data_IF_690239401940
#
_entry.id   IF_690239401940
#
_cell.length_a   1.000
_cell.length_b   1.000
_cell.length_c   1.000
_cell.angle_alpha   90.00
_cell.angle_beta   90.00
_cell.angle_gamma   90.00
#
_symmetry.space_group_name_H-M   'P 1'
#
loop_
_entity.id
_entity.type
_entity.pdbx_description
1 polymer ?
#
# COMPACT_ATOMS: atom_id res chain seq x y z
N UNK A 1 -8.33 10.88 11.48
CA UNK A 1 -6.74 11.93 10.92
C UNK A 1 -6.61 13.20 10.75
N UNK A 2 -5.70 13.55 10.82
CA UNK A 2 -5.27 14.44 9.82
C UNK A 2 -5.81 16.04 10.77
N UNK A 3 -6.04 15.86 11.41
CA UNK A 3 -7.24 16.94 12.69
C UNK A 3 -6.32 18.71 12.36
N UNK A 4 -5.23 18.86 12.24
CA UNK A 4 -4.28 20.26 12.18
C UNK A 4 -4.41 20.51 11.06
N UNK A 5 -4.05 19.34 9.62
CA UNK A 5 -3.76 19.55 8.77
C UNK A 5 -4.86 20.14 7.49
N UNK A 6 -5.86 19.65 7.71
CA UNK A 6 -7.56 19.98 6.96
C UNK A 6 -7.96 21.76 7.01
N UNK A 7 -7.54 22.72 8.02
CA UNK A 7 -7.57 24.00 8.05
C UNK A 7 -6.10 24.35 7.41
N UNK A 8 -4.77 24.01 7.66
CA UNK A 8 -3.19 24.10 6.91
C UNK A 8 -3.72 24.15 5.43
N UNK A 9 -3.89 22.99 5.27
CA UNK A 9 -3.98 23.07 3.94
C UNK A 9 -5.54 23.35 3.05
N UNK A 10 -6.34 24.17 3.74
CA UNK A 10 -7.87 24.26 2.92
C UNK A 10 -8.14 24.00 1.22
N UNK A 11 -7.11 24.87 0.63
CA UNK A 11 -7.14 24.76 -0.64
C UNK A 11 -6.98 23.13 -0.64
N UNK A 12 -6.11 22.45 -0.71
CA UNK A 12 -6.49 20.83 -0.57
C UNK A 12 -7.45 20.25 -0.35
N UNK A 13 -8.05 20.54 1.00
CA UNK A 13 -9.37 20.07 1.58
C UNK A 13 -10.47 20.17 0.69
N UNK A 14 -10.43 21.90 0.28
CA UNK A 14 -11.28 21.98 -0.98
C UNK A 14 -11.65 21.21 -2.34
N UNK A 15 -9.96 20.86 -2.80
CA UNK A 15 -9.98 20.60 -4.19
C UNK A 15 -10.31 18.77 -4.25
N UNK A 16 -10.10 18.01 -2.58
CA UNK A 16 -10.63 16.78 -2.23
C UNK A 16 -12.08 16.57 -2.40
N UNK A 17 -12.55 17.55 -1.76
CA UNK A 17 -13.92 17.57 -1.18
C UNK A 17 -14.65 17.52 -3.11
N UNK A 18 -14.17 18.54 -4.04
CA UNK A 18 -14.57 18.63 -4.89
C UNK A 18 -14.45 17.74 -5.86
N UNK A 19 -13.80 16.53 -6.16
CA UNK A 19 -13.30 15.59 -6.29
C UNK A 19 -14.46 14.27 -5.87
N UNK A 20 -14.56 14.32 -4.62
CA UNK A 20 -14.35 13.28 -4.08
C UNK A 20 -16.20 13.08 -4.08
N UNK A 21 -16.89 14.19 -4.55
CA UNK A 21 -18.17 14.30 -3.66
C UNK A 21 -18.87 14.36 -2.81
N UNK A 22 -18.22 14.53 -1.36
CA UNK A 22 -18.40 14.41 0.03
C UNK A 22 -16.84 15.16 0.80
N UNK A 23 -17.55 15.36 1.88
CA UNK A 23 -16.55 16.43 2.33
C UNK A 23 -15.49 15.29 3.39
N UNK A 24 -13.94 15.36 2.69
CA UNK A 24 -12.87 14.55 3.57
C UNK A 24 -12.63 14.99 5.02
N UNK A 25 -12.44 16.01 5.56
CA UNK A 25 -12.50 16.43 6.87
C UNK A 25 -13.72 15.68 7.45
N UNK A 26 -15.04 15.52 7.24
CA UNK A 26 -15.86 14.99 8.61
C UNK A 26 -15.81 13.61 7.94
N UNK A 27 -15.03 12.98 7.27
CA UNK A 27 -14.98 11.73 7.08
C UNK A 27 -13.83 11.50 8.03
N UNK A 28 -12.59 11.93 8.02
CA UNK A 28 -11.18 11.67 8.79
C UNK A 28 -11.51 12.36 10.13
N UNK A 29 -12.52 12.87 10.49
CA UNK A 29 -12.53 13.68 11.92
C UNK A 29 -13.81 13.21 12.68
N UNK A 30 -15.15 12.48 11.64
CA UNK A 30 -16.17 12.16 12.33
C UNK A 30 -16.97 10.62 12.33
N UNK A 31 -16.06 10.31 10.90
CA UNK A 31 -16.73 9.33 10.45
C UNK A 31 -18.05 8.45 11.19
N UNK A 32 -18.77 9.41 11.25
CA UNK A 32 -20.11 9.31 11.90
C UNK A 32 -21.20 8.08 11.30
N UNK A 33 -20.93 7.72 9.96
CA UNK A 33 -21.42 6.20 9.18
C UNK A 33 -20.38 4.95 9.05
N UNK A 34 -18.99 4.99 9.79
CA UNK A 34 -18.15 3.73 9.74
C UNK A 34 -17.75 3.71 8.33
N UNK A 35 -17.18 4.58 7.50
CA UNK A 35 -17.15 4.66 5.82
C UNK A 35 -15.90 4.71 5.71
N UNK A 36 -14.69 5.18 6.79
CA UNK A 36 -13.33 4.79 6.77
C UNK A 36 -12.65 3.22 6.71
N UNK A 37 -14.11 2.30 7.23
CA UNK A 37 -13.93 0.60 6.90
C UNK A 37 -13.26 0.44 5.81
N UNK A 38 -14.10 0.65 4.87
CA UNK A 38 -14.55 0.62 3.59
C UNK A 38 -13.08 1.39 2.68
N UNK A 39 -12.90 0.24 1.81
CA UNK A 39 -11.31 0.60 1.05
C UNK A 39 -11.77 1.73 -0.05
N UNK A 40 -12.71 2.26 -0.50
CA UNK A 40 -13.49 3.43 -1.13
C UNK A 40 -12.92 4.16 -0.91
N UNK A 41 -13.38 4.89 0.32
CA UNK A 41 -13.23 5.81 1.67
C UNK A 41 -11.94 5.63 1.89
N UNK A 42 -11.27 5.03 2.66
CA UNK A 42 -10.07 4.65 3.39
C UNK A 42 -8.92 5.25 2.55
N UNK A 43 -9.11 4.78 1.12
CA UNK A 43 -7.58 4.94 0.12
C UNK A 43 -7.85 6.76 0.02
N UNK A 44 -9.05 7.41 -0.16
CA UNK A 44 -8.71 8.84 -0.76
C UNK A 44 -8.17 9.28 0.63
N UNK A 45 -9.09 9.30 1.98
CA UNK A 45 -8.68 9.57 3.06
C UNK A 45 -6.99 9.53 3.50
N UNK A 46 -6.41 8.48 3.45
CA UNK A 46 -5.26 8.11 3.90
C UNK A 46 -4.78 9.07 2.62
N UNK A 47 -4.39 8.89 1.35
CA UNK A 47 -3.71 9.53 0.15
C UNK A 47 -3.48 10.95 0.68
N UNK A 48 -5.19 11.92 0.74
CA UNK A 48 -5.26 13.17 1.34
C UNK A 48 -4.17 13.69 2.52
N UNK A 49 -4.16 12.79 3.88
CA UNK A 49 -4.04 12.85 5.24
C UNK A 49 -2.26 12.80 4.62
N UNK A 50 -1.71 11.95 4.13
CA UNK A 50 -0.26 11.67 3.90
C UNK A 50 0.27 12.67 2.79
N UNK A 51 -0.70 13.10 1.85
CA UNK A 51 -0.14 14.32 1.10
C UNK A 51 -0.01 15.73 1.86
N UNK A 52 -1.12 16.10 2.31
CA UNK A 52 -0.92 17.33 3.55
C UNK A 52 0.18 17.22 4.54
N UNK A 53 0.49 15.90 5.04
CA UNK A 53 1.46 15.14 6.19
C UNK A 53 3.24 15.47 5.22
N UNK A 54 3.16 15.59 4.12
CA UNK A 54 4.15 15.62 3.51
C UNK A 54 4.10 16.76 3.28
N UNK A 55 3.35 17.93 2.56
CA UNK A 55 3.18 19.37 2.13
C UNK A 55 4.19 20.16 3.33
N UNK A 56 3.41 19.66 4.81
CA UNK A 56 3.58 20.35 5.97
C UNK A 56 5.17 20.15 6.12
N UNK A 57 5.68 18.80 6.36
CA UNK A 57 7.30 18.56 6.16
C UNK A 57 8.08 19.41 4.79
N UNK A 58 7.40 20.15 3.81
CA UNK A 58 8.16 20.70 2.67
C UNK A 58 8.18 22.04 3.40
N UNK A 59 7.07 22.33 3.40
CA UNK A 59 6.87 23.93 4.26
C UNK A 59 7.69 23.62 5.30
N UNK A 60 8.32 23.18 6.30
CA UNK A 60 9.20 23.31 7.37
C UNK A 60 10.16 22.80 7.03
N UNK A 61 11.15 23.42 6.19
CA UNK A 61 12.34 23.49 5.23
C UNK A 61 13.42 22.66 5.59
N UNK A 62 13.14 20.96 5.92
CA UNK A 62 13.56 19.88 5.92
C UNK A 62 13.93 19.74 4.18
N UNK A 63 15.06 19.05 4.35
CA UNK A 63 15.85 18.62 3.21
C UNK A 63 14.93 17.96 1.83
N UNK A 64 15.02 17.61 1.08
CA UNK A 64 14.18 16.55 -0.16
C UNK A 64 15.00 15.23 0.38
N UNK A 65 14.10 14.20 0.39
CA UNK A 65 13.98 12.97 0.53
C UNK A 65 15.27 12.47 -0.55
N UNK A 66 16.22 11.26 -0.34
CA UNK A 66 16.67 10.84 -1.41
C UNK A 66 16.11 9.65 -2.45
N UNK A 67 15.60 9.49 -2.08
CA UNK A 67 13.94 8.36 -2.22
C UNK A 67 12.95 8.44 -1.51
N UNK A 68 12.21 7.82 -2.32
CA UNK A 68 10.44 7.66 -1.59
C UNK A 68 10.11 6.14 -1.99
N UNK A 69 9.44 6.05 -0.70
CA UNK A 69 8.59 4.88 -1.18
C UNK A 69 7.16 4.71 -0.37
N UNK A 70 5.98 3.86 -1.12
CA UNK A 70 5.01 3.82 -0.12
C UNK A 70 4.22 2.40 -0.60
N UNK A 71 4.13 2.08 0.91
CA UNK A 71 2.88 0.91 0.82
C UNK A 71 1.84 0.59 0.37
N UNK A 72 1.52 -0.13 -0.93
CA UNK A 72 0.69 0.22 -1.23
C UNK A 72 -0.28 1.19 -2.22
N UNK A 73 -1.07 1.74 -1.31
CA UNK A 73 -2.08 3.03 -1.72
C UNK A 73 -0.59 4.49 -2.12
N UNK A 74 0.39 3.89 -0.32
CA UNK A 74 1.33 4.73 -0.16
C UNK A 74 2.17 5.18 -1.01
N UNK A 75 2.36 4.02 -2.29
CA UNK A 75 3.14 4.66 -3.60
C UNK A 75 2.77 5.62 -4.24
N UNK A 76 1.32 5.70 -4.37
CA UNK A 76 0.47 7.06 -4.90
C UNK A 76 1.10 8.51 -4.39
N UNK A 77 1.38 8.50 -3.10
CA UNK A 77 1.86 9.65 -2.50
C UNK A 77 3.29 9.59 -2.38
N UNK A 78 3.75 8.52 -2.77
CA UNK A 78 5.42 8.88 -3.10
C UNK A 78 5.67 9.30 -4.44
N UNK A 79 4.91 8.78 -5.30
CA UNK A 79 4.38 9.53 -7.12
C UNK A 79 4.30 11.13 -7.01
N UNK A 80 3.45 10.99 -6.35
CA UNK A 80 2.80 12.57 -5.67
C UNK A 80 4.34 13.98 -5.20
N UNK A 81 4.90 12.90 -3.93
CA UNK A 81 6.20 13.86 -3.86
C UNK A 81 7.46 13.78 -4.29
N UNK A 82 7.37 12.67 -5.50
CA UNK A 82 8.28 12.63 -6.99
C UNK A 82 7.66 13.82 -8.06
N UNK A 83 6.54 14.53 -7.90
CA UNK A 83 6.29 14.83 -8.91
C UNK A 83 5.77 14.28 -10.10
N UNK A 84 5.27 13.25 -10.05
CA UNK A 84 4.79 12.62 -11.42
C UNK A 84 3.25 13.03 -11.85
N UNK A 85 2.32 13.20 -10.53
CA UNK A 85 1.47 13.80 -10.95
C UNK A 85 1.18 14.83 -9.97
N UNK A 86 -0.03 15.83 -10.38
CA UNK A 86 -0.20 16.95 -9.30
C UNK A 86 -1.66 16.26 -7.90
N UNK A 87 -1.75 16.99 -6.98
CA UNK A 87 -2.35 16.69 -6.29
C UNK A 87 -3.55 16.11 -6.54
N UNK A 88 -4.74 17.07 -7.09
CA UNK A 88 -5.89 16.74 -7.73
C UNK A 88 -5.93 15.59 -8.46
N UNK A 89 -4.91 15.48 -9.55
CA UNK A 89 -4.85 13.87 -10.68
C UNK A 89 -4.63 12.77 -9.38
N UNK A 90 -3.83 12.67 -8.22
CA UNK A 90 -3.66 12.13 -6.95
C UNK A 90 -4.67 11.06 -6.33
N UNK A 91 -5.72 12.61 -6.34
CA UNK A 91 -7.13 11.87 -5.65
C UNK A 91 -8.04 11.43 -6.59
N UNK A 92 -8.29 11.62 -7.77
CA UNK A 92 -9.19 11.12 -8.70
C UNK A 92 -8.37 8.93 -8.65
N UNK A 93 -7.04 8.92 -9.20
CA UNK A 93 -6.60 7.87 -9.23
C UNK A 93 -7.18 7.23 -8.05
N UNK A 94 -6.91 7.83 -6.64
CA UNK A 94 -6.95 6.81 -5.70
C UNK A 94 -8.97 6.44 -5.17
N UNK A 95 -9.27 7.37 -5.74
CA UNK A 95 -10.81 7.54 -5.82
C UNK A 95 -11.12 6.37 -6.29
N UNK A 96 -10.86 6.23 -8.12
CA UNK A 96 -10.87 5.46 -8.34
C UNK A 96 -10.51 3.78 -8.31
N UNK A 97 -9.15 3.78 -7.95
CA UNK A 97 -8.75 2.32 -7.55
C UNK A 97 -9.48 2.07 -6.04
N UNK A 98 -9.80 2.84 -5.49
CA UNK A 98 -11.07 2.58 -4.19
C UNK A 98 -12.24 2.03 -4.02
N UNK A 99 -12.99 2.87 -5.39
CA UNK A 99 -13.62 2.06 -5.62
C UNK A 99 -13.87 0.89 -6.51
N UNK A 100 -13.00 0.76 -7.39
CA UNK A 100 -12.97 -0.58 -7.90
C UNK A 100 -12.32 -1.76 -7.20
N UNK A 101 -11.13 -1.77 -6.49
CA UNK A 101 -11.26 -2.64 -5.43
C UNK A 101 -11.96 -2.85 -4.26
N UNK A 102 -12.79 -2.00 -4.30
CA UNK A 102 -13.90 -2.10 -3.02
C UNK A 102 -14.95 -3.32 -3.61
N UNK A 103 -15.65 -2.78 -5.20
CA UNK A 103 -16.38 -4.10 -5.67
C UNK A 103 -15.95 -5.46 -5.66
N UNK A 104 -14.82 -5.95 -5.10
CA UNK A 104 -14.11 -7.31 -5.06
C UNK A 104 -14.88 -7.92 -4.04
N UNK A 105 -15.64 -9.07 -3.83
CA UNK A 105 -16.18 -9.34 -2.38
C UNK A 105 -15.41 -10.95 -2.40
N UNK A 106 -16.51 -11.80 -1.27
CA UNK A 106 -16.12 -13.19 -1.13
C UNK A 106 -14.85 -13.36 -0.83
N UNK A 107 -13.90 -12.74 -0.60
CA UNK A 107 -12.47 -13.50 -0.25
C UNK A 107 -12.01 -12.67 1.32
N UNK A 108 -10.87 -12.90 1.14
CA UNK A 108 -10.13 -12.27 2.19
C UNK A 108 -8.90 -12.28 2.55
N UNK A 109 -7.99 -12.06 3.22
CA UNK A 109 -6.80 -11.49 3.49
C UNK A 109 -6.46 -12.10 5.19
N UNK A 110 -5.16 -12.66 5.26
CA UNK A 110 -4.56 -13.23 6.91
C UNK A 110 -3.08 -12.66 6.61
N UNK A 111 -2.69 -12.03 7.98
CA UNK A 111 -1.31 -11.81 8.44
C UNK A 111 -0.40 -13.04 8.54
N UNK A 112 0.83 -13.69 8.52
CA UNK A 112 1.08 -14.73 8.78
C UNK A 112 2.45 -14.09 9.73
N UNK A 113 2.42 -14.56 10.91
CA UNK A 113 3.35 -13.72 11.56
C UNK A 113 4.53 -14.96 12.38
N UNK A 114 5.54 -14.41 12.05
CA UNK A 114 6.91 -15.76 12.72
C UNK A 114 7.36 -16.47 11.86
N UNK A 115 7.15 -16.99 10.86
CA UNK A 115 6.81 -17.90 9.78
C UNK A 115 7.92 -16.90 8.54
N UNK A 116 9.11 -17.51 8.00
CA UNK A 116 10.09 -16.57 7.38
C UNK A 116 9.40 -17.02 5.69
N UNK A 117 9.26 -16.20 4.81
CA UNK A 117 8.31 -16.02 3.62
C UNK A 117 8.83 -17.02 2.65
N UNK A 118 10.03 -17.64 2.45
CA UNK A 118 10.12 -18.84 1.93
C UNK A 118 9.45 -20.27 1.88
N UNK A 119 9.17 -20.12 3.81
CA UNK A 119 8.73 -21.57 3.75
C UNK A 119 7.21 -21.26 4.04
N UNK A 120 6.58 -19.73 3.82
CA UNK A 120 5.35 -19.55 3.59
C UNK A 120 4.79 -20.09 2.33
N UNK A 121 5.54 -20.06 1.17
CA UNK A 121 5.59 -19.90 -0.03
C UNK A 121 5.66 -21.41 -0.29
N UNK A 122 6.36 -22.74 0.23
CA UNK A 122 6.70 -24.05 -0.12
C UNK A 122 5.42 -24.42 0.76
N UNK A 123 4.60 -23.95 1.92
CA UNK A 123 3.80 -24.47 2.52
C UNK A 123 2.59 -24.47 1.48
N UNK A 124 2.50 -22.58 1.06
CA UNK A 124 1.29 -22.84 -0.40
C UNK A 124 1.53 -23.81 -1.09
N UNK A 125 2.49 -24.04 -2.09
CA UNK A 125 3.02 -24.63 -3.24
C UNK A 125 2.47 -26.38 -2.74
N UNK A 126 2.31 -26.94 -1.51
CA UNK A 126 2.43 -28.24 -1.07
C UNK A 126 1.03 -28.47 -0.70
N UNK A 127 0.11 -27.56 -0.88
CA UNK A 127 -1.23 -28.21 -0.45
C UNK A 127 -2.23 -27.59 -1.20
N UNK A 128 -3.47 -28.40 -1.22
CA UNK A 128 -4.29 -27.78 -2.58
C UNK A 128 -4.85 -26.23 -2.02
N UNK A 129 -5.42 -26.34 -0.74
CA UNK A 129 -5.71 -25.19 -0.55
C UNK A 129 -5.01 -24.10 -0.34
N UNK A 130 -3.68 -24.22 -0.39
CA UNK A 130 -2.80 -23.33 -0.39
C UNK A 130 -2.43 -22.39 -1.69
N UNK A 131 -2.25 -23.82 -2.91
CA UNK A 131 -2.49 -23.18 -4.36
C UNK A 131 -3.45 -22.41 -4.83
N UNK A 132 -4.68 -21.88 -3.97
CA UNK A 132 -5.46 -21.09 -4.27
C UNK A 132 -5.63 -20.03 -3.23
N UNK A 133 -4.22 -19.64 -2.94
CA UNK A 133 -3.78 -18.92 -2.24
C UNK A 133 -2.68 -17.66 -2.61
N UNK A 134 -2.65 -16.58 -2.52
CA UNK A 134 -1.31 -16.12 -3.19
C UNK A 134 -0.90 -14.53 -2.18
N UNK A 135 0.61 -14.91 -1.91
CA UNK A 135 1.29 -14.27 -0.99
C UNK A 135 0.70 -12.48 -1.27
N UNK A 136 0.31 -11.95 -0.71
CA UNK A 136 -0.43 -10.36 -1.46
C UNK A 136 0.51 -9.48 -0.44
N UNK A 137 1.21 -9.49 0.59
CA UNK A 137 2.44 -8.51 1.32
C UNK A 137 3.40 -9.25 1.76
N UNK A 138 4.93 -9.35 1.27
CA UNK A 138 6.04 -9.54 2.05
C UNK A 138 6.39 -7.89 2.86
N UNK A 139 5.43 -8.23 4.27
CA UNK A 139 5.74 -7.15 4.82
C UNK A 139 7.33 -6.91 5.83
N UNK A 140 7.99 -7.96 5.96
CA UNK A 140 8.68 -8.09 6.63
C UNK A 140 9.61 -9.55 6.43
N UNK A 141 10.62 -9.99 7.31
CA UNK A 141 10.95 -11.46 7.49
C UNK A 141 10.22 -11.90 8.30
N UNK A 142 9.17 -11.35 9.42
CA UNK A 142 8.35 -11.89 9.92
C UNK A 142 7.04 -11.43 9.91
N UNK A 143 6.70 -11.22 8.71
CA UNK A 143 5.20 -10.79 8.36
C UNK A 143 5.56 -10.89 7.26
N UNK A 144 4.43 -12.04 6.98
CA UNK A 144 3.59 -12.13 5.25
C UNK A 144 1.88 -11.81 5.58
N UNK A 145 1.51 -11.33 4.25
CA UNK A 145 0.14 -11.33 4.20
C UNK A 145 -0.14 -12.20 3.03
N UNK A 146 -0.95 -13.24 2.96
CA UNK A 146 -1.90 -14.19 2.00
C UNK A 146 -3.11 -13.84 1.86
N UNK A 147 -3.68 -14.08 0.71
CA UNK A 147 -4.98 -13.29 0.38
C UNK A 147 -5.54 -14.76 -0.84
N UNK A 148 -6.82 -14.64 -0.54
CA UNK A 148 -7.98 -15.63 -1.48
C UNK A 148 -9.06 -16.24 -1.01
N UNK A 149 -9.57 -17.39 -1.44
CA UNK A 149 -10.75 -17.43 -1.05
C UNK A 149 -10.70 -17.75 0.82
N UNK A 150 -12.11 -17.35 1.40
CA UNK A 150 -12.29 -17.62 2.60
C UNK A 150 -11.73 -18.97 3.37
N UNK A 151 -12.72 -19.89 2.65
CA UNK A 151 -12.54 -21.21 2.88
C UNK A 151 -10.77 -21.38 3.14
N UNK A 152 -10.50 -21.17 1.96
CA UNK A 152 -8.76 -21.87 1.91
C UNK A 152 -7.75 -21.02 3.12
N UNK A 153 -8.07 -19.75 3.34
CA UNK A 153 -7.77 -19.30 4.48
C UNK A 153 -7.44 -19.66 5.73
N UNK A 154 -9.06 -20.41 6.12
CA UNK A 154 -9.45 -21.06 7.19
C UNK A 154 -8.70 -22.20 7.68
N UNK A 155 -8.59 -23.31 6.43
CA UNK A 155 -8.22 -24.39 6.39
C UNK A 155 -6.52 -24.71 6.17
N UNK A 156 -5.56 -23.20 5.44
CA UNK A 156 -4.11 -23.61 5.46
C UNK A 156 -3.65 -23.33 6.91
N UNK A 157 -4.35 -22.50 7.50
CA UNK A 157 -3.80 -21.80 9.31
C UNK A 157 -3.07 -23.07 10.27
N UNK A 158 -3.91 -24.36 9.96
CA UNK A 158 -3.34 -24.93 10.76
C UNK A 158 -2.07 -25.60 10.42
N UNK A 159 -1.74 -25.56 9.18
CA UNK A 159 -0.40 -26.27 7.86
C UNK A 159 0.86 -25.09 8.54
N UNK A 160 0.45 -23.75 8.52
CA UNK A 160 1.21 -22.88 8.38
C UNK A 160 1.84 -22.60 10.14
N UNK A 161 0.79 -22.91 11.10
CA UNK A 161 1.26 -23.19 12.22
C UNK A 161 2.17 -23.98 12.94
N UNK A 162 1.92 -25.59 12.30
CA UNK A 162 2.51 -26.29 12.42
C UNK A 162 3.73 -26.55 11.21
N UNK A 163 4.12 -25.71 10.47
CA UNK A 163 5.37 -25.33 9.72
C UNK A 163 6.00 -23.95 10.61
N UNK A 164 5.30 -23.72 11.52
CA UNK A 164 6.56 -22.86 12.68
C UNK A 164 5.80 -21.25 12.47
N UNK A 165 4.52 -20.98 11.84
CA UNK A 165 4.16 -19.35 12.48
C UNK A 165 3.82 -19.25 13.86
N UNK A 166 4.16 -18.62 14.07
CA UNK A 166 3.10 -18.15 15.66
C UNK A 166 1.84 -17.82 15.85
N UNK A 167 1.67 -17.36 14.66
CA UNK A 167 0.01 -16.72 14.53
C UNK A 167 -0.51 -16.62 13.01
N UNK A 168 -1.45 -17.09 13.01
CA UNK A 168 -2.11 -16.56 11.52
C UNK A 168 -3.60 -15.77 11.94
N UNK A 169 -4.14 -14.52 11.86
CA UNK A 169 -4.72 -13.57 12.02
C UNK A 169 -5.48 -13.42 10.54
N UNK A 170 -7.22 -13.38 10.67
CA UNK A 170 -7.58 -13.24 9.52
C UNK A 170 -7.59 -11.36 9.43
N UNK A 171 -7.73 -11.22 8.71
CA UNK A 171 -7.81 -9.73 8.45
C UNK A 171 -9.13 -8.97 8.12
N UNK A 172 -9.86 -7.94 8.32
CA UNK A 172 -10.77 -7.26 8.23
C UNK A 172 -10.90 -6.38 6.99
N UNK A 173 -10.76 -7.37 6.17
CA UNK A 173 -10.73 -6.89 4.60
C UNK A 173 -12.01 -7.60 3.97
N UNK A 174 -12.88 -6.84 2.92
CA UNK A 174 -12.94 -7.89 2.19
C UNK A 174 -13.32 -8.43 0.90
N UNK A 175 -12.04 -8.38 0.35
CA UNK A 175 -11.43 -8.18 -0.56
C UNK A 175 -9.91 -9.01 -0.95
N UNK A 176 -9.26 -9.79 -2.05
CA UNK A 176 -8.26 -10.57 -1.70
C UNK A 176 -7.10 -9.96 -2.37
N UNK A 177 -6.95 -8.17 -1.15
CA UNK A 177 -6.13 -7.70 -2.48
C UNK A 177 -5.00 -8.13 -2.56
N UNK A 178 -3.82 -7.74 -3.62
CA UNK A 178 -2.71 -7.76 -4.35
C UNK A 178 -2.73 -9.51 -4.43
N UNK A 179 -3.24 -10.13 -5.14
CA UNK A 179 -3.77 -11.23 -5.82
C UNK A 179 -3.64 -11.79 -6.87
N UNK A 180 -4.03 -12.73 -7.34
CA UNK A 180 -4.47 -12.99 -8.80
C UNK A 180 -5.88 -12.95 -9.29
N UNK A 181 -6.52 -12.97 -8.00
CA UNK A 181 -8.05 -12.85 -7.99
C UNK A 181 -8.43 -10.98 -8.28
N UNK A 182 -7.19 -10.20 -8.13
CA UNK A 182 -8.03 -8.69 -8.62
C UNK A 182 -7.18 -7.99 -9.69
N UNK A 183 -7.29 -9.27 -10.62
CA UNK A 183 -6.31 -9.09 -12.42
C UNK A 183 -7.83 -8.51 -13.43
N UNK A 184 -8.81 -8.78 -12.86
CA UNK A 184 -10.26 -7.76 -13.54
C UNK A 184 -9.92 -6.26 -13.25
N UNK A 185 -9.97 -6.42 -11.72
CA UNK A 185 -9.35 -4.74 -11.26
C UNK A 185 -8.02 -4.31 -12.10
N UNK A 186 -7.13 -5.13 -11.86
CA UNK A 186 -5.80 -4.61 -12.41
C UNK A 186 -6.87 -4.14 -14.32
N UNK A 187 -7.30 -4.56 -14.87
CA UNK A 187 -7.60 -4.43 -15.96
C UNK A 187 -8.64 -3.27 -16.23
N UNK A 188 -9.13 -3.10 -15.47
CA UNK A 188 -9.94 -2.32 -15.66
C UNK A 188 -9.52 -0.79 -14.82
N UNK A 189 -8.55 -0.65 -14.17
CA UNK A 189 -7.51 0.55 -13.84
C UNK A 189 -6.63 0.50 -14.68
N UNK A 190 -6.06 0.01 -15.23
CA UNK A 190 -4.85 0.28 -16.74
C UNK A 190 -6.14 0.78 -17.34
N UNK A 191 -7.17 0.62 -18.13
CA UNK A 191 -7.94 1.53 -18.68
C UNK A 191 -8.22 2.87 -18.45
N UNK A 192 -8.16 2.82 -17.20
CA UNK A 192 -8.61 3.81 -16.48
C UNK A 192 -7.73 4.91 -16.61
N UNK A 193 -6.66 4.48 -16.25
CA UNK A 193 -5.10 5.33 -16.58
C UNK A 193 -4.68 5.60 -17.83
N UNK A 194 -5.18 5.57 -19.12
CA UNK A 194 -4.95 5.82 -20.13
C UNK A 194 -4.96 6.97 -20.59
N UNK A 195 -6.14 8.28 -19.97
CA UNK A 195 -5.83 9.41 -20.35
C UNK A 195 -5.19 10.34 -19.31
N UNK A 196 -4.53 9.60 -18.50
CA UNK A 196 -3.39 10.48 -17.56
C UNK A 196 -1.89 10.84 -18.04
N UNK A 197 -1.74 11.62 -17.89
CA UNK A 197 -0.29 11.69 -18.43
C UNK A 197 1.05 11.79 -17.05
N UNK A 198 1.65 11.02 -17.16
CA UNK A 198 2.94 11.05 -16.03
C UNK A 198 4.04 11.79 -16.10
N UNK A 199 4.36 12.30 -15.57
CA UNK A 199 5.82 13.47 -15.47
C UNK A 199 7.04 12.19 -15.28
N UNK A 200 8.42 12.21 -15.63
CA UNK A 200 9.28 11.39 -14.97
C UNK A 200 9.90 11.92 -13.40
N UNK A 201 10.09 10.62 -12.46
CA UNK A 201 9.48 11.14 -11.48
C UNK A 201 11.14 12.43 -11.18
N UNK A 202 10.98 13.55 -10.26
CA UNK A 202 11.93 14.25 -9.99
C UNK A 202 12.82 13.51 -8.94
N UNK A 203 12.20 12.31 -8.33
CA UNK A 203 13.47 11.79 -6.91
C UNK A 203 13.02 9.98 -7.26
N UNK A 204 13.98 9.80 -7.21
CA UNK A 204 14.04 7.65 -7.11
C UNK A 204 12.70 7.57 -6.35
N UNK A 205 11.85 6.79 -6.98
CA UNK A 205 10.47 5.98 -6.31
C UNK A 205 10.58 4.92 -6.36
N UNK A 206 10.80 3.40 -5.22
CA UNK A 206 10.55 2.92 -5.12
C UNK A 206 9.08 1.79 -5.25
N UNK A 207 9.06 0.97 -6.69
CA UNK A 207 7.94 0.73 -6.78
C UNK A 207 7.42 -0.89 -5.82
N UNK A 208 6.29 -1.04 -5.11
CA UNK A 208 5.95 -1.88 -4.67
C UNK A 208 6.00 -3.27 -5.62
N UNK A 209 5.89 -3.38 -7.19
CA UNK A 209 5.57 -4.65 -7.84
C UNK A 209 6.88 -4.95 -8.18
N UNK A 210 8.36 -4.13 -8.02
CA UNK A 210 9.60 -4.26 -8.74
C UNK A 210 10.10 -4.33 -7.59
N UNK A 211 10.22 -4.07 -6.23
CA UNK A 211 11.03 -3.36 -5.25
C UNK A 211 12.29 -2.92 -6.33
N UNK A 212 12.18 -1.91 -7.01
CA UNK A 212 13.22 -1.24 -7.38
C UNK A 212 12.56 0.24 -7.64
N UNK A 213 13.43 1.22 -8.19
CA UNK A 213 13.08 2.63 -9.06
C UNK A 213 12.27 2.53 -9.93
N UNK A 214 11.38 3.42 -10.34
CA UNK A 214 10.25 3.24 -11.64
C UNK A 214 11.41 3.70 -12.26
N UNK A 215 11.06 2.99 -13.53
CA UNK A 215 11.28 3.07 -15.21
C UNK A 215 10.52 4.62 -15.53
N UNK A 216 11.03 5.49 -16.31
CA UNK A 216 10.42 6.69 -16.67
C UNK A 216 9.66 5.94 -18.14
N UNK A 217 8.31 6.45 -18.26
CA UNK A 217 7.46 5.52 -19.27
C UNK A 217 6.76 3.93 -19.09
N UNK A 218 7.01 3.68 -17.87
CA UNK A 218 6.64 2.22 -17.23
C UNK A 218 5.27 2.79 -16.16
N UNK A 219 5.20 4.00 -15.70
CA UNK A 219 4.25 4.24 -14.70
C UNK A 219 3.24 3.50 -14.61
N UNK A 220 2.06 3.63 -15.74
CA UNK A 220 0.75 3.16 -15.73
C UNK A 220 0.88 1.70 -15.73
N UNK A 221 1.35 0.83 -16.45
CA UNK A 221 2.05 -0.52 -16.14
C UNK A 221 1.77 -0.74 -14.66
N UNK A 222 2.95 -0.30 -14.19
CA UNK A 222 3.51 -0.59 -13.23
C UNK A 222 2.73 -0.74 -12.21
N UNK A 223 1.83 0.84 -11.93
CA UNK A 223 0.72 1.35 -10.84
C UNK A 223 -0.64 0.39 -11.40
N UNK A 224 -0.76 -0.18 -12.50
CA UNK A 224 -1.89 -1.07 -12.76
C UNK A 224 -1.65 -3.01 -12.23
N UNK A 225 -0.46 -3.48 -12.53
CA UNK A 225 0.51 -4.54 -12.04
C UNK A 225 0.33 -4.27 -10.65
N UNK A 226 0.63 -3.61 -10.02
CA UNK A 226 0.48 -2.97 -8.56
C UNK A 226 -0.63 -3.92 -7.43
N UNK A 227 -2.09 -3.56 -8.21
CA UNK A 227 -2.89 -4.15 -8.22
C UNK A 227 -3.45 -5.50 -7.71
N UNK A 228 -3.18 -6.31 -8.65
CA UNK A 228 -3.03 -7.71 -8.55
C UNK A 228 -1.54 -8.37 -8.56
N UNK A 229 -0.83 -8.25 -8.09
CA UNK A 229 0.58 -8.55 -7.84
C UNK A 229 1.30 -8.06 -6.23
N UNK A 230 1.73 -8.52 -5.35
CA UNK A 230 1.92 -8.80 -4.05
C UNK A 230 3.41 -7.43 -4.11
N UNK A 231 3.13 -6.47 -3.20
CA UNK A 231 3.89 -5.50 -1.93
C UNK A 231 5.08 -6.53 -1.84
N UNK A 232 6.11 -5.73 -2.04
CA UNK A 232 7.46 -6.46 -2.00
C UNK A 232 8.11 -5.30 -0.94
N UNK A 233 7.14 -4.91 0.07
CA UNK A 233 7.28 -4.15 0.89
C UNK A 233 9.14 -4.04 1.66
N UNK A 234 9.21 -5.79 2.14
CA UNK A 234 10.77 -6.12 2.44
C UNK A 234 11.82 -5.99 1.52
N UNK A 235 11.66 -6.11 0.33
CA UNK A 235 12.84 -5.83 -0.32
C UNK A 235 13.12 -4.67 -0.98
N UNK A 236 12.27 -3.26 -1.01
CA UNK A 236 12.46 -2.70 -1.45
C UNK A 236 12.81 -1.59 -0.01
N UNK A 237 12.58 -1.93 1.13
CA UNK A 237 13.72 -1.78 2.42
C UNK A 237 14.81 -2.11 2.13
N UNK A 238 15.15 -3.42 1.85
CA UNK A 238 16.56 -4.02 1.75
C UNK A 238 17.01 -3.47 0.51
N UNK A 239 15.86 -2.52 -0.66
CA UNK A 239 17.05 -2.08 -2.01
C UNK A 239 17.81 -0.89 -1.50
N UNK A 240 16.22 0.01 -0.20
CA UNK A 240 17.24 1.02 0.05
C UNK A 240 18.04 1.60 1.22
N UNK A 241 18.16 0.40 2.26
CA UNK A 241 19.74 -0.16 2.69
C UNK A 241 21.17 -0.45 2.30
N UNK A 242 20.67 -0.89 0.78
CA UNK A 242 21.84 -1.23 0.31
C UNK A 242 22.13 0.09 -0.43
N UNK A 243 21.12 1.14 -0.60
CA UNK A 243 21.66 2.76 -1.47
C UNK A 243 22.18 3.51 -0.69
N UNK A 244 22.49 2.57 1.06
CA UNK A 244 22.96 3.42 1.77
C UNK A 244 21.70 4.43 2.79
N UNK A 245 20.41 4.39 2.47
CA UNK A 245 19.86 4.95 3.10
C UNK A 245 19.60 4.41 4.72
N UNK A 246 19.71 5.25 5.36
CA UNK A 246 19.64 5.19 7.10
C UNK A 246 18.69 5.89 7.53
N UNK A 247 17.94 6.48 7.35
CA UNK A 247 17.05 7.08 7.77
C UNK A 247 15.85 7.01 7.56
N UNK A 248 14.48 6.74 7.78
CA UNK A 248 13.15 6.34 7.27
C UNK A 248 12.13 7.42 8.17
N UNK A 249 11.56 8.14 7.36
CA UNK A 249 10.32 9.18 7.87
C UNK A 249 9.23 8.53 7.29
N UNK A 250 8.31 8.03 8.37
CA UNK A 250 6.94 8.06 7.82
C UNK A 250 5.51 9.04 7.56
N UNK A 251 5.13 9.29 6.37
CA UNK A 251 4.06 10.35 6.38
C UNK A 251 2.91 9.68 6.33
N UNK A 252 2.19 10.58 7.05
CA UNK A 252 0.37 9.85 7.56
C UNK A 252 0.50 9.39 8.78
N UNK A 253 -0.53 9.11 9.35
CA UNK A 253 -1.46 8.53 10.23
C UNK A 253 -0.35 7.01 10.94
N UNK A 254 -0.40 7.28 12.04
CA UNK A 254 0.20 5.75 12.91
C UNK A 254 2.13 5.39 12.56
N UNK A 255 2.31 4.61 12.79
CA UNK A 255 3.61 4.37 12.91
C UNK A 255 3.70 2.62 12.69
N UNK A 256 3.26 2.19 11.56
CA UNK A 256 3.60 1.13 11.19
C UNK A 256 4.53 0.29 9.67
N UNK A 257 4.63 1.58 9.27
CA UNK A 257 5.98 1.12 8.33
C UNK A 257 7.34 1.26 9.03
N UNK A 258 7.46 2.64 9.99
CA UNK A 258 8.33 2.77 10.86
C UNK A 258 8.71 1.59 11.73
N UNK A 259 7.91 0.71 12.25
CA UNK A 259 8.06 -0.22 12.82
C UNK A 259 8.92 -1.54 12.20
N UNK A 260 7.97 -1.64 10.59
CA UNK A 260 8.17 -2.48 9.62
C UNK A 260 9.92 -2.44 9.67
N UNK A 261 10.10 -1.38 8.78
CA UNK A 261 11.75 -0.26 8.14
C UNK A 261 12.41 -0.72 9.63
N UNK A 262 12.12 -0.32 10.88
CA UNK A 262 13.05 -0.96 12.10
C UNK A 262 13.20 -2.57 12.64
N UNK A 263 12.34 -3.33 12.04
CA UNK A 263 12.54 -4.91 12.14
C UNK A 263 13.10 -4.89 10.69
N UNK A 264 12.70 -4.63 9.41
CA UNK A 264 13.76 -5.27 8.82
C UNK A 264 15.46 -4.96 8.84
N UNK A 265 15.70 -3.52 9.15
CA UNK A 265 17.07 -3.02 9.61
C UNK A 265 17.54 -4.03 10.20
N UNK A 266 16.98 -4.00 11.72
CA UNK A 266 17.74 -4.97 12.45
C UNK A 266 17.98 -6.35 12.07
N UNK A 267 17.33 -7.03 11.42
CA UNK A 267 17.36 -8.67 10.84
C UNK A 267 18.65 -8.85 9.72
N UNK A 268 18.68 -7.30 8.83
CA UNK A 268 19.16 -7.12 7.74
C UNK A 268 21.05 -6.95 7.98
N UNK A 269 21.07 -6.36 9.57
CA UNK A 269 22.41 -6.19 10.04
C UNK A 269 23.09 -7.05 10.96
N UNK A 270 22.51 -8.25 11.15
CA UNK A 270 22.94 -9.08 11.86
C UNK A 270 23.37 -10.46 10.48
N UNK A 271 25.29 -10.22 10.86
CA UNK A 271 25.74 -11.46 9.83
C UNK A 271 25.45 -13.01 9.69
#
# INVERSE_FOLDING_TARGET
>A
MGRDLFDQFDDWTRAADAILGYSIRELCLEDGEGRLGRTEFTQPALFVVNAMTYRARQESGRPAPAFVAGHSLGEYNALLAARVFDFATGVKLVQERGRLMGEVHGAGMSAVIGLDPPKIQAVLEASLAGRLLDVANFNSFEQTVIAGPKPELAEIKATLQEAGARTVIPLNVSAPFHSRYMRPVQLAFETFLTPFSFRTPEMPVVANLTAAPYVPGTIPETLAGQIASSVRWLDSILYLLREGVDEFEEMGPGTVLTKLAAQIRKRASVP
#
